data_IF_567202443175
#
_entry.id   IF_567202443175
#
_cell.length_a   1.000
_cell.length_b   1.000
_cell.length_c   1.000
_cell.angle_alpha   90.00
_cell.angle_beta   90.00
_cell.angle_gamma   90.00
#
_symmetry.space_group_name_H-M   'P 1'
#
loop_
_entity.id
_entity.type
_entity.pdbx_description
1 polymer ?
#
# COMPACT_ATOMS: atom_id res chain seq x y z
N UNK A 1 -1.81 -14.56 -9.50
CA UNK A 1 -3.14 -14.40 -9.72
C UNK A 1 -3.77 -15.14 -10.84
N UNK A 2 -4.15 -15.92 -10.67
CA UNK A 2 -4.62 -16.79 -12.08
C UNK A 2 -5.28 -16.25 -13.11
N UNK A 3 -5.31 -16.46 -14.47
CA UNK A 3 -5.78 -16.32 -15.54
C UNK A 3 -7.24 -15.50 -15.95
N UNK A 4 -8.00 -15.51 -14.87
CA UNK A 4 -9.22 -15.55 -14.44
C UNK A 4 -9.81 -14.32 -13.24
N UNK A 5 -9.55 -13.10 -13.94
CA UNK A 5 -10.10 -11.97 -12.73
C UNK A 5 -11.52 -11.73 -13.32
N UNK A 6 -12.77 -12.69 -13.00
CA UNK A 6 -14.05 -12.34 -13.10
C UNK A 6 -14.34 -11.39 -12.76
N UNK A 7 -13.84 -10.77 -11.84
CA UNK A 7 -14.46 -9.44 -10.77
C UNK A 7 -14.03 -8.46 -12.15
N UNK A 8 -13.26 -7.92 -12.83
CA UNK A 8 -13.73 -7.12 -13.57
C UNK A 8 -13.90 -7.15 -14.64
N UNK A 9 -13.79 -8.55 -15.26
CA UNK A 9 -15.35 -8.26 -16.53
C UNK A 9 -16.37 -8.73 -16.21
N UNK A 10 -17.07 -8.86 -15.04
CA UNK A 10 -18.07 -8.93 -14.39
C UNK A 10 -18.42 -7.36 -14.00
N UNK A 11 -17.80 -6.42 -13.91
CA UNK A 11 -17.67 -4.59 -13.83
C UNK A 11 -18.10 -4.21 -15.26
N UNK A 12 -17.10 -4.90 -16.26
CA UNK A 12 -17.09 -4.68 -17.83
C UNK A 12 -18.50 -4.80 -18.20
N UNK A 13 -18.91 -6.12 -18.32
CA UNK A 13 -20.35 -6.61 -18.61
C UNK A 13 -21.55 -5.56 -17.77
N UNK A 14 -21.60 -4.98 -16.83
CA UNK A 14 -22.19 -3.68 -16.26
C UNK A 14 -22.08 -2.96 -16.37
N UNK A 15 -21.27 -2.55 -17.41
CA UNK A 15 -20.76 -1.44 -17.91
C UNK A 15 -20.11 -0.32 -17.19
N UNK A 16 -19.03 -0.53 -16.03
CA UNK A 16 -18.83 0.21 -15.02
C UNK A 16 -18.01 1.18 -15.58
N UNK A 17 -17.76 2.46 -14.91
CA UNK A 17 -16.67 3.05 -15.09
C UNK A 17 -15.83 2.80 -14.38
N UNK A 18 -14.20 2.65 -15.19
CA UNK A 18 -13.13 2.47 -14.30
C UNK A 18 -12.03 3.50 -14.27
N UNK A 19 -12.21 3.92 -12.87
CA UNK A 19 -10.95 4.93 -13.06
C UNK A 19 -9.49 4.85 -12.79
N UNK A 20 -9.33 3.83 -12.39
CA UNK A 20 -8.13 2.48 -12.52
C UNK A 20 -8.11 1.22 -12.19
N UNK A 21 -7.15 0.77 -12.95
CA UNK A 21 -7.03 -0.71 -12.97
C UNK A 21 -5.71 -1.76 -11.87
N UNK A 22 -5.19 -0.56 -11.93
CA UNK A 22 -4.05 -1.24 -11.25
C UNK A 22 -3.72 0.03 -10.64
N UNK A 23 -2.59 -0.14 -9.42
CA UNK A 23 -1.87 0.71 -8.40
C UNK A 23 -0.52 0.41 -8.96
N UNK A 24 0.47 1.27 -8.68
CA UNK A 24 1.99 1.59 -8.88
C UNK A 24 2.65 0.95 -7.81
N UNK A 25 1.90 0.37 -7.11
CA UNK A 25 2.39 -0.41 -5.98
C UNK A 25 3.20 -1.81 -5.23
N UNK A 26 4.04 -1.83 -4.36
CA UNK A 26 4.46 -2.93 -4.24
C UNK A 26 4.53 -3.09 -2.96
N UNK A 27 4.34 -4.52 -2.26
CA UNK A 27 2.79 -5.00 -2.77
C UNK A 27 1.70 -4.10 -3.16
N UNK A 28 0.76 -4.28 -3.74
CA UNK A 28 -0.73 -4.32 -4.04
C UNK A 28 -0.96 -3.48 -5.69
N UNK A 29 -0.03 -4.09 -6.66
CA UNK A 29 -0.13 -3.88 -7.85
C UNK A 29 -1.62 -4.05 -7.60
N UNK A 30 -2.58 -5.20 -7.97
CA UNK A 30 -4.03 -5.41 -8.63
C UNK A 30 -4.80 -4.86 -7.41
N UNK A 31 -4.86 -3.27 -7.83
CA UNK A 31 -6.32 -2.15 -7.05
C UNK A 31 -7.02 -1.62 -7.85
N UNK A 32 -8.35 -1.83 -8.02
CA UNK A 32 -9.36 -1.74 -8.94
C UNK A 32 -9.90 -0.47 -8.08
N UNK A 33 -10.72 0.64 -9.22
CA UNK A 33 -10.98 1.54 -8.66
C UNK A 33 -12.52 1.88 -9.71
N UNK A 34 -13.39 1.41 -9.92
CA UNK A 34 -14.53 1.67 -10.73
C UNK A 34 -15.83 2.48 -10.11
N UNK A 35 -17.04 2.70 -10.64
CA UNK A 35 -18.46 3.38 -10.58
C UNK A 35 -18.95 2.49 -11.39
N UNK A 36 -20.01 1.53 -10.34
CA UNK A 36 -21.38 1.11 -11.32
C UNK A 36 -22.51 1.90 -10.68
N UNK A 37 -22.96 2.63 -11.44
CA UNK A 37 -24.31 3.54 -10.90
C UNK A 37 -24.08 4.65 -10.21
N UNK A 38 -24.17 4.34 -8.86
CA UNK A 38 -24.07 5.40 -7.69
C UNK A 38 -23.45 4.86 -6.84
N UNK A 39 -22.60 3.77 -6.84
CA UNK A 39 -21.79 2.85 -5.95
C UNK A 39 -20.31 3.18 -6.91
N UNK A 40 -19.44 3.63 -5.44
CA UNK A 40 -18.15 3.10 -5.73
C UNK A 40 -17.99 1.85 -5.09
N UNK A 41 -17.23 0.98 -6.21
CA UNK A 41 -16.72 0.01 -6.06
C UNK A 41 -14.92 -0.72 -5.99
N UNK A 42 -14.39 -0.81 -4.91
CA UNK A 42 -12.81 -0.97 -5.01
C UNK A 42 -12.42 -2.62 -5.10
N UNK A 43 -11.86 -3.01 -5.90
CA UNK A 43 -11.10 -4.20 -5.84
C UNK A 43 -9.68 -4.35 -4.97
N UNK A 44 -9.95 -5.41 -3.96
CA UNK A 44 -8.23 -5.42 -3.38
C UNK A 44 -7.71 -6.30 -3.56
N UNK A 45 -6.35 -6.71 -3.74
CA UNK A 45 -5.92 -8.01 -3.65
C UNK A 45 -5.62 -8.78 -3.20
N UNK A 46 -5.88 -10.28 -3.67
CA UNK A 46 -6.37 -11.55 -3.11
C UNK A 46 -5.33 -11.74 -2.19
N UNK A 47 -3.81 -11.18 -2.10
CA UNK A 47 -2.93 -11.07 -0.99
C UNK A 47 -3.04 -10.58 0.39
N UNK A 48 -3.30 -11.25 1.55
CA UNK A 48 -3.58 -10.89 2.82
C UNK A 48 -2.76 -9.37 2.86
N UNK A 49 -1.72 -9.91 3.25
CA UNK A 49 -0.67 -8.77 3.12
C UNK A 49 -1.27 -7.08 2.20
N UNK A 50 -0.70 -7.59 0.77
CA UNK A 50 -1.14 -6.97 -0.07
C UNK A 50 -2.17 -5.32 0.37
N UNK A 51 -3.37 -6.42 0.84
CA UNK A 51 -4.69 -5.71 0.78
C UNK A 51 -4.96 -5.02 2.16
N UNK A 52 -4.17 -5.40 3.16
CA UNK A 52 -4.26 -4.19 4.59
C UNK A 52 -3.32 -3.34 4.07
N UNK A 53 -2.29 -3.34 3.52
CA UNK A 53 -0.98 -1.92 3.40
C UNK A 53 -2.10 -1.42 2.15
N UNK A 54 -2.42 -1.92 1.18
CA UNK A 54 -3.24 -0.83 0.00
C UNK A 54 -4.40 -0.41 0.73
N UNK A 55 -5.75 -0.83 2.30
CA UNK A 55 -6.54 -0.57 2.38
C UNK A 55 -5.93 0.24 3.48
N UNK A 56 -4.64 0.56 4.29
CA UNK A 56 -3.97 1.23 5.23
C UNK A 56 -3.97 2.63 4.65
N UNK A 57 -2.94 2.85 3.29
CA UNK A 57 -2.33 3.42 2.35
C UNK A 57 -3.09 4.18 1.31
N UNK A 58 -4.01 3.62 1.14
CA UNK A 58 -5.02 4.27 -0.20
C UNK A 58 -6.03 4.10 0.09
N UNK A 59 -6.90 3.31 0.89
CA UNK A 59 -8.57 3.39 0.79
C UNK A 59 -8.73 3.72 2.10
N UNK A 60 -8.43 3.63 2.85
CA UNK A 60 -8.98 4.62 4.55
C UNK A 60 -9.07 5.99 4.21
N UNK A 61 -7.65 6.47 3.81
CA UNK A 61 -7.92 7.99 3.51
C UNK A 61 -8.77 8.47 2.30
N UNK A 62 -8.87 7.52 1.29
CA UNK A 62 -10.40 8.00 0.26
C UNK A 62 -11.73 7.83 0.99
N UNK A 63 -11.57 7.05 1.74
CA UNK A 63 -13.20 6.78 2.87
C UNK A 63 -13.31 7.61 3.73
N UNK A 64 -12.45 8.48 4.17
CA UNK A 64 -11.87 10.04 5.12
C UNK A 64 -12.68 10.40 4.56
N UNK A 65 -11.78 11.19 3.57
CA UNK A 65 -12.25 12.13 2.40
C UNK A 65 -13.55 12.32 1.63
N UNK A 66 -14.11 10.65 1.78
CA UNK A 66 -15.48 10.23 1.46
C UNK A 66 -16.92 11.01 2.12
N UNK A 67 -16.00 10.74 3.31
CA UNK A 67 -16.72 10.37 4.46
C UNK A 67 -17.28 12.38 5.10
N UNK A 68 -16.83 13.01 4.52
CA UNK A 68 -16.49 14.82 4.55
C UNK A 68 -15.60 15.26 5.24
N UNK A 69 -14.90 14.68 5.21
CA UNK A 69 -13.59 15.28 6.20
C UNK A 69 -12.33 15.40 5.21
N UNK A 70 -12.87 16.62 4.10
CA UNK A 70 -12.10 16.94 2.83
C UNK A 70 -10.50 17.20 2.92
N UNK A 71 -10.32 17.43 4.50
CA UNK A 71 -8.71 17.77 4.68
C UNK A 71 -8.05 16.54 4.98
N UNK A 72 -8.66 15.66 4.89
CA UNK A 72 -8.00 14.54 5.71
C UNK A 72 -6.95 13.85 4.44
N UNK A 73 -5.58 14.18 5.38
CA UNK A 73 -4.44 13.76 4.34
C UNK A 73 -3.93 12.80 5.55
N UNK A 74 -2.88 11.49 4.53
CA UNK A 74 -1.55 10.97 5.41
C UNK A 74 -0.87 11.79 6.03
N UNK A 75 -0.29 12.01 7.09
CA UNK A 75 0.46 12.26 7.54
C UNK A 75 1.74 11.49 7.56
N UNK A 76 2.88 11.13 7.27
CA UNK A 76 4.08 10.23 6.90
C UNK A 76 5.15 11.67 7.77
N UNK A 77 6.19 10.94 8.67
CA UNK A 77 6.94 11.86 9.20
C UNK A 77 8.42 11.19 8.80
N UNK A 78 9.36 11.83 8.75
CA UNK A 78 10.63 11.66 8.53
C UNK A 78 11.54 10.52 10.21
N UNK A 79 11.94 9.63 9.39
CA UNK A 79 12.76 8.64 10.13
C UNK A 79 13.94 8.28 9.35
N UNK A 80 15.37 7.89 10.05
CA UNK A 80 16.82 7.24 9.38
C UNK A 80 16.24 5.87 9.37
N UNK A 81 16.60 5.39 8.24
CA UNK A 81 16.86 4.38 7.72
C UNK A 81 17.44 3.58 8.37
N UNK A 82 17.98 2.75 9.40
CA UNK A 82 18.90 2.05 10.29
C UNK A 82 20.27 1.19 9.41
N UNK A 83 19.69 0.54 8.01
CA UNK A 83 20.63 0.38 7.08
C UNK A 83 20.31 0.23 5.06
N UNK A 84 21.01 0.90 4.61
CA UNK A 84 21.05 0.74 3.43
C UNK A 84 19.99 -0.22 2.66
N UNK A 85 19.13 0.04 2.10
CA UNK A 85 18.40 -1.10 1.88
C UNK A 85 18.32 -1.17 -0.29
N UNK A 86 18.52 -2.09 -0.87
CA UNK A 86 18.46 -2.45 -2.12
C UNK A 86 17.18 -2.66 -2.84
N UNK A 87 16.35 -1.85 -3.89
CA UNK A 87 15.05 -1.79 -4.08
C UNK A 87 15.39 -2.13 -5.77
N UNK A 88 14.18 -2.73 -6.26
CA UNK A 88 14.23 -2.51 -8.16
C UNK A 88 13.82 -1.58 -8.42
N UNK A 89 13.39 -0.41 -7.94
CA UNK A 89 12.79 1.11 -8.56
C UNK A 89 11.63 0.88 -9.40
N UNK A 90 11.00 -0.02 -9.62
CA UNK A 90 9.78 -0.29 -10.29
C UNK A 90 8.75 0.33 -10.06
N UNK A 91 8.21 0.22 -8.84
CA UNK A 91 6.80 1.00 -8.73
C UNK A 91 7.48 1.72 -7.14
N UNK A 92 6.01 2.29 -6.40
CA UNK A 92 6.20 2.75 -4.68
C UNK A 92 6.25 1.46 -4.32
N UNK A 93 6.99 1.16 -3.11
CA UNK A 93 7.43 0.16 -2.75
C UNK A 93 6.57 0.77 -1.02
N UNK A 94 6.10 -0.10 -0.57
CA UNK A 94 5.62 -0.19 1.25
C UNK A 94 6.13 -1.47 1.72
N UNK A 95 7.21 -0.89 2.24
CA UNK A 95 7.87 -1.27 3.08
C UNK A 95 7.65 -1.86 4.70
N UNK A 96 7.36 -2.53 5.01
CA UNK A 96 7.33 -2.84 6.68
C UNK A 96 8.28 -2.60 7.89
N UNK A 97 8.03 -2.37 8.69
CA UNK A 97 9.10 -1.84 9.99
C UNK A 97 8.64 -1.74 11.09
N UNK A 98 9.42 -1.20 11.70
CA UNK A 98 9.26 -0.65 13.51
C UNK A 98 10.30 0.80 13.43
N UNK A 99 9.11 1.62 13.89
CA UNK A 99 10.31 2.87 14.27
C UNK A 99 10.71 2.78 15.88
N UNK A 100 11.69 2.86 15.84
CA UNK A 100 12.44 2.98 17.32
C UNK A 100 13.47 4.10 17.42
N UNK A 101 13.79 4.88 17.90
CA UNK A 101 14.37 5.76 18.65
C UNK A 101 15.11 7.22 17.31
N UNK A 102 13.77 7.29 16.66
CA UNK A 102 14.46 7.87 15.05
C UNK A 102 14.08 6.83 14.17
N UNK A 103 14.98 5.65 13.90
CA UNK A 103 15.19 4.68 13.17
C UNK A 103 14.06 4.10 12.54
N UNK A 104 13.72 3.61 11.70
CA UNK A 104 12.95 2.50 10.42
C UNK A 104 13.78 1.43 10.52
N UNK A 105 13.36 0.25 10.97
CA UNK A 105 14.02 -0.96 10.86
C UNK A 105 13.05 -1.62 10.17
N UNK A 106 13.77 -2.14 8.97
CA UNK A 106 13.03 -3.16 8.12
C UNK A 106 12.60 -4.48 8.68
N UNK A 107 11.31 -4.87 8.18
CA UNK A 107 11.27 -5.95 9.01
C UNK A 107 11.68 -7.70 8.26
N UNK A 108 12.57 -8.16 8.67
CA UNK A 108 13.26 -9.37 8.26
C UNK A 108 14.00 -8.77 6.85
N UNK A 109 15.14 -7.28 7.37
CA UNK A 109 15.69 -6.63 6.05
C UNK A 109 14.87 -6.75 4.67
N UNK A 110 13.89 -6.16 4.59
CA UNK A 110 12.75 -6.36 3.55
C UNK A 110 12.64 -7.98 2.79
N UNK A 111 12.82 -9.15 3.94
CA UNK A 111 13.04 -10.43 2.88
C UNK A 111 11.57 -11.05 4.00
N UNK A 112 10.63 -10.81 3.28
CA UNK A 112 9.49 -11.69 3.29
C UNK A 112 8.23 -11.69 2.07
N UNK A 113 7.74 -12.48 1.96
CA UNK A 113 6.73 -12.86 0.95
C UNK A 113 5.31 -11.92 1.20
N UNK A 114 4.64 -11.84 0.30
CA UNK A 114 3.52 -11.52 0.08
C UNK A 114 2.25 -11.98 1.38
N UNK A 115 2.12 -12.85 0.81
CA UNK A 115 2.07 -14.08 2.36
C UNK A 115 1.64 -13.94 4.27
N UNK A 116 2.60 -13.62 4.44
CA UNK A 116 3.51 -13.28 5.47
C UNK A 116 2.36 -12.01 6.12
N UNK A 117 1.31 -12.14 6.25
CA UNK A 117 0.41 -11.59 7.59
C UNK A 117 1.05 -11.50 8.62
N UNK A 118 1.53 -12.37 9.21
CA UNK A 118 2.25 -12.10 10.65
C UNK A 118 3.26 -11.64 11.16
N UNK A 119 3.81 -11.12 9.45
CA UNK A 119 4.66 -9.48 10.02
C UNK A 119 3.94 -8.87 10.10
N UNK A 120 2.86 -8.40 9.88
CA UNK A 120 1.69 -7.40 10.48
C UNK A 120 1.60 -7.24 11.80
N UNK A 121 1.43 -8.42 12.68
CA UNK A 121 1.51 -8.72 14.38
C UNK A 121 2.69 -8.24 14.98
N UNK A 122 4.08 -7.74 14.26
CA UNK A 122 5.23 -7.74 14.22
C UNK A 122 6.21 -6.36 14.09
N UNK A 123 5.15 -5.46 13.55
CA UNK A 123 5.77 -4.16 13.11
C UNK A 123 4.71 -3.28 13.50
N UNK A 124 5.33 -2.14 13.56
CA UNK A 124 4.31 -0.73 13.77
C UNK A 124 4.70 0.31 12.90
N UNK A 125 4.93 0.49 12.02
CA UNK A 125 5.45 1.28 10.50
C UNK A 125 5.09 0.87 8.99
N UNK A 126 5.08 1.51 8.29
CA UNK A 126 5.07 1.18 6.79
C UNK A 126 6.44 2.56 6.55
N UNK A 127 7.70 2.38 5.78
CA UNK A 127 7.81 3.14 5.14
C UNK A 127 7.54 3.51 3.84
N UNK A 128 7.39 4.59 3.06
CA UNK A 128 6.99 5.10 1.77
C UNK A 128 8.15 5.02 0.69
N UNK A 129 8.61 4.68 -0.36
CA UNK A 129 9.47 4.63 -1.02
C UNK A 129 9.11 4.56 -2.11
N UNK A 130 9.54 6.14 -2.92
CA UNK A 130 9.10 6.54 -4.33
C UNK A 130 9.70 5.64 -5.66
N UNK A 131 8.86 5.48 -6.35
CA UNK A 131 9.41 4.70 -7.59
C UNK A 131 10.80 5.42 -8.19
N UNK A 132 11.45 4.43 -9.13
CA UNK A 132 13.05 5.28 -9.37
C UNK A 132 13.77 4.88 -8.13
N UNK A 133 13.52 5.23 -7.06
CA UNK A 133 14.86 4.65 -5.80
C UNK A 133 14.80 3.22 -6.01
N UNK A 134 16.37 2.69 -5.84
CA UNK A 134 17.00 1.65 -6.23
C UNK A 134 17.98 1.43 -4.94
N UNK A 135 18.30 2.48 -4.24
CA UNK A 135 19.13 2.33 -2.83
C UNK A 135 18.35 3.42 -1.46
N UNK A 136 17.75 2.65 -1.18
CA UNK A 136 17.27 3.67 0.59
C UNK A 136 18.15 3.56 1.68
N UNK A 137 18.65 4.87 1.80
CA UNK A 137 19.46 5.25 2.91
C UNK A 137 19.37 6.91 2.91
N UNK A 138 19.72 6.82 4.35
CA UNK A 138 19.73 8.33 5.55
C UNK A 138 17.77 8.67 5.60
N UNK A 139 17.47 9.55 5.48
CA UNK A 139 16.01 9.91 6.09
C UNK A 139 15.19 9.28 4.45
N UNK A 140 14.12 8.93 5.22
CA UNK A 140 13.09 8.47 4.35
C UNK A 140 11.33 9.14 5.27
N UNK A 141 10.54 8.68 4.49
CA UNK A 141 9.13 8.95 4.80
C UNK A 141 8.44 7.34 5.21
N UNK A 142 7.64 7.19 6.44
CA UNK A 142 7.12 6.42 7.78
C UNK A 142 5.56 7.04 8.07
N UNK A 143 4.82 5.77 8.06
CA UNK A 143 3.63 5.62 8.58
C UNK A 143 3.29 4.98 9.71
N UNK A 144 2.74 5.42 10.63
CA UNK A 144 3.15 4.92 11.54
C UNK A 144 1.28 4.03 11.65
N UNK A 145 1.45 2.19 12.59
CA UNK A 145 0.36 1.77 12.20
C UNK A 145 -0.24 2.85 13.95
N UNK A 146 -1.44 3.30 14.13
CA UNK A 146 -1.90 3.41 15.01
C UNK A 146 -2.68 3.24 15.83
N UNK A 147 -2.56 2.74 16.92
CA UNK A 147 -3.42 1.43 17.62
C UNK A 147 -4.62 2.36 18.03
#
# INVERSE_FOLDING_TARGET
MGDKDFFKDALKEKNALFYYEKANLKPGKPVTLAKLNQSIIIGLPGNPLSCLLVLRVLILPLLERLSLNKDFKLKPFKAQINAPLKLKGERTHLILGNYLNNQFIPYNNNRYDSGAIQALAQVDSIALIDEGVRLVQGEIEILRFEN
#
